data_IF_762262317136
#
_entry.id   IF_762262317136
#
_cell.length_a   1.000
_cell.length_b   1.000
_cell.length_c   1.000
_cell.angle_alpha   90.00
_cell.angle_beta   90.00
_cell.angle_gamma   90.00
#
_symmetry.space_group_name_H-M   'P 1'
#
loop_
_entity.id
_entity.type
_entity.pdbx_description
1 polymer ?
#
# COMPACT_ATOMS: atom_id res chain seq x y z
N UNK A 1 1.73 -18.46 5.34
CA UNK A 1 3.06 -17.09 5.32
C UNK A 1 3.72 -16.91 3.77
N UNK A 2 2.89 -16.12 3.07
CA UNK A 2 2.98 -16.27 1.71
C UNK A 2 4.20 -16.42 0.57
N UNK A 3 4.88 -16.58 1.48
CA UNK A 3 6.44 -16.97 0.50
C UNK A 3 7.17 -18.02 1.83
N UNK A 4 6.62 -18.35 2.92
CA UNK A 4 7.83 -19.32 4.08
C UNK A 4 8.71 -18.57 4.72
N UNK A 5 9.67 -18.68 4.89
CA UNK A 5 10.68 -18.21 5.43
C UNK A 5 11.63 -17.45 4.13
N UNK A 6 11.69 -15.97 3.74
CA UNK A 6 12.51 -15.68 2.86
C UNK A 6 13.74 -15.85 2.58
N UNK A 7 14.11 -16.85 1.83
CA UNK A 7 15.72 -17.45 1.48
C UNK A 7 16.35 -16.34 0.42
N UNK A 8 15.30 -16.26 -0.37
CA UNK A 8 15.65 -15.26 -1.39
C UNK A 8 16.29 -13.71 -1.35
N UNK A 9 17.31 -13.70 -1.33
CA UNK A 9 18.12 -12.41 -1.46
C UNK A 9 17.11 -11.30 -2.36
N UNK A 10 16.70 -11.55 -3.28
CA UNK A 10 16.11 -10.28 -4.17
C UNK A 10 14.47 -9.93 -3.11
N UNK A 11 14.39 -10.71 -3.01
CA UNK A 11 12.80 -10.26 -1.76
C UNK A 11 13.36 -9.37 -0.89
N UNK A 12 14.24 -9.96 0.43
CA UNK A 12 14.86 -8.84 0.68
C UNK A 12 15.13 -7.32 0.35
N UNK A 13 15.94 -7.49 -0.71
CA UNK A 13 15.56 -6.00 -1.38
C UNK A 13 14.55 -5.53 -2.38
N UNK A 14 13.61 -6.55 -2.15
CA UNK A 14 12.33 -5.61 -2.70
C UNK A 14 11.80 -5.45 -1.59
N UNK A 15 11.47 -6.05 -0.08
CA UNK A 15 10.50 -5.48 0.89
C UNK A 15 11.66 -3.87 1.31
N UNK A 16 12.44 -3.97 1.57
CA UNK A 16 13.46 -2.28 1.60
C UNK A 16 13.00 -1.31 0.64
N UNK A 17 13.47 -1.91 -0.70
CA UNK A 17 13.11 -0.95 -1.74
C UNK A 17 11.54 -0.10 -2.52
N UNK A 18 10.88 -1.05 -2.19
CA UNK A 18 9.46 -1.16 -2.63
C UNK A 18 8.75 0.66 -2.06
N UNK A 19 8.79 1.07 -0.94
CA UNK A 19 8.30 2.09 -1.06
C UNK A 19 9.44 3.51 -0.48
N UNK A 20 10.73 3.07 -1.03
CA UNK A 20 11.81 4.06 -0.71
C UNK A 20 11.37 5.86 -1.78
N UNK A 21 10.83 5.09 -2.58
CA UNK A 21 9.83 6.23 -3.66
C UNK A 21 9.27 7.69 -2.61
N UNK A 22 8.70 7.09 -1.52
CA UNK A 22 8.09 8.18 -1.00
C UNK A 22 9.43 9.37 -0.04
N UNK A 23 10.42 8.39 0.01
CA UNK A 23 11.45 9.38 0.47
C UNK A 23 11.34 11.14 -0.12
N UNK A 24 11.81 12.15 0.48
CA UNK A 24 11.41 13.15 -0.28
C UNK A 24 10.05 13.71 -0.63
N UNK A 25 8.72 13.11 -0.02
CA UNK A 25 7.68 13.76 -1.20
C UNK A 25 6.57 14.12 0.17
N UNK A 26 6.46 15.62 -0.85
CA UNK A 26 5.64 16.62 0.12
C UNK A 26 3.96 15.77 0.42
N UNK A 27 3.56 14.74 -0.52
CA UNK A 27 2.30 14.53 -0.38
C UNK A 27 1.86 12.99 -0.97
N UNK A 28 1.56 12.20 0.16
CA UNK A 28 1.71 10.76 0.21
C UNK A 28 0.46 10.17 -0.88
N UNK A 29 -0.14 10.71 -0.49
CA UNK A 29 -1.76 10.67 -1.16
C UNK A 29 -2.21 11.92 -2.94
N UNK A 30 -0.69 12.47 -2.78
CA UNK A 30 -0.76 13.33 -4.48
C UNK A 30 -0.68 12.23 -5.27
N UNK A 31 -0.14 12.98 -6.62
CA UNK A 31 0.10 12.04 -8.21
C UNK A 31 1.31 11.45 -7.61
N UNK A 32 2.14 12.90 -7.17
CA UNK A 32 3.71 12.62 -6.56
C UNK A 32 3.56 11.00 -5.50
N UNK A 33 2.96 10.72 -4.68
CA UNK A 33 2.76 10.00 -3.81
C UNK A 33 2.66 8.59 -4.73
N UNK A 34 1.68 8.56 -5.92
CA UNK A 34 1.39 7.49 -6.58
C UNK A 34 2.40 6.59 -7.41
N UNK A 35 3.19 7.56 -7.31
CA UNK A 35 4.64 7.39 -8.56
C UNK A 35 5.56 6.51 -7.62
N UNK A 36 5.46 6.32 -6.19
CA UNK A 36 6.48 5.92 -5.49
C UNK A 36 6.97 4.51 -6.00
N UNK A 37 6.04 3.93 -6.20
CA UNK A 37 5.93 2.55 -7.14
C UNK A 37 7.43 2.27 -7.82
N UNK A 38 7.15 3.47 -8.61
CA UNK A 38 8.70 3.94 -9.91
C UNK A 38 10.00 2.98 -9.43
N UNK A 39 10.59 4.16 -8.40
CA UNK A 39 11.89 3.79 -8.14
C UNK A 39 12.37 2.55 -7.57
N UNK A 40 11.69 2.16 -6.48
CA UNK A 40 11.72 0.98 -6.40
C UNK A 40 12.00 -0.26 -7.45
N UNK A 41 10.97 -0.32 -8.39
CA UNK A 41 10.85 -0.88 -9.72
C UNK A 41 11.80 -1.14 -10.62
N UNK A 42 12.03 0.54 -11.03
CA UNK A 42 13.56 0.57 -11.47
C UNK A 42 15.14 -0.05 -11.07
N UNK A 43 14.76 -0.22 -9.86
CA UNK A 43 16.25 -0.71 -8.95
C UNK A 43 15.99 -1.71 -8.97
N UNK A 44 15.34 -2.30 -8.76
CA UNK A 44 14.86 -4.02 -8.73
C UNK A 44 14.99 -4.50 -10.27
N UNK A 45 14.63 -4.01 -11.29
CA UNK A 45 14.25 -4.49 -12.87
C UNK A 45 16.01 -4.21 -13.21
N UNK A 46 16.88 -3.17 -12.86
CA UNK A 46 18.16 -2.78 -13.39
C UNK A 46 19.12 -3.89 -12.60
N UNK A 47 18.79 -4.65 -11.07
CA UNK A 47 19.59 -5.44 -10.45
C UNK A 47 19.22 -7.34 -10.73
N UNK A 48 17.83 -7.31 -11.16
CA UNK A 48 17.44 -8.61 -11.22
C UNK A 48 16.42 -9.00 -12.13
N UNK A 49 16.37 -7.88 -13.16
CA UNK A 49 15.51 -7.93 -14.39
C UNK A 49 13.70 -7.51 -14.20
N UNK A 50 13.18 -7.61 -15.31
CA UNK A 50 11.90 -6.96 -15.79
C UNK A 50 10.26 -7.74 -14.95
N UNK A 51 10.59 -9.17 -14.64
CA UNK A 51 10.09 -10.09 -13.46
C UNK A 51 9.84 -8.84 -12.22
N UNK A 52 11.36 -8.75 -11.19
CA UNK A 52 11.12 -8.00 -10.69
C UNK A 52 11.01 -6.47 -10.55
N UNK A 53 10.89 -5.56 -11.41
CA UNK A 53 10.67 -4.75 -11.71
C UNK A 53 8.93 -4.68 -11.79
N UNK A 54 8.42 -5.86 -12.22
CA UNK A 54 6.93 -5.54 -12.70
C UNK A 54 6.40 -6.16 -11.22
N UNK A 55 7.08 -6.99 -10.34
CA UNK A 55 6.57 -7.49 -9.24
C UNK A 55 6.80 -6.77 -8.03
N UNK A 56 7.78 -5.39 -8.06
CA UNK A 56 7.99 -4.56 -7.32
C UNK A 56 6.63 -3.41 -7.53
N UNK A 57 6.72 -2.96 -9.16
CA UNK A 57 5.60 -1.77 -9.69
C UNK A 57 4.17 -1.82 -9.23
N UNK A 58 3.79 -3.14 -9.31
CA UNK A 58 2.76 -3.54 -8.61
C UNK A 58 2.24 -3.90 -7.47
N UNK A 59 3.07 -3.86 -6.31
CA UNK A 59 2.79 -3.79 -5.17
C UNK A 59 2.14 -2.47 -4.69
N UNK A 60 1.71 -1.68 -5.37
CA UNK A 60 0.91 -0.42 -5.20
C UNK A 60 -0.75 -0.72 -5.45
N UNK A 61 -1.73 -0.98 -5.26
CA UNK A 61 -3.29 -1.11 -5.71
C UNK A 61 -4.11 -0.19 -6.37
N UNK A 62 -3.80 1.03 -6.40
CA UNK A 62 -3.57 2.35 -6.87
C UNK A 62 -3.07 2.17 -8.63
N UNK A 63 -2.05 1.85 -8.55
CA UNK A 63 -1.01 1.29 -9.85
C UNK A 63 -1.52 0.87 -10.30
N UNK A 64 -1.44 -0.62 -9.98
CA UNK A 64 -2.02 -1.95 -10.81
C UNK A 64 -3.73 -1.46 -11.56
N UNK A 65 -5.07 -0.48 -10.75
CA UNK A 65 -5.60 0.14 -11.19
C UNK A 65 -5.64 0.99 -12.16
N UNK A 66 -4.67 1.58 -12.55
CA UNK A 66 -4.62 2.65 -13.66
C UNK A 66 -3.83 2.25 -14.53
N UNK A 67 -3.20 1.00 -14.51
CA UNK A 67 -2.36 0.11 -15.94
C UNK A 67 -3.25 -1.12 -16.26
N UNK A 68 -4.25 -1.22 -15.31
CA UNK A 68 -5.02 -2.03 -15.59
C UNK A 68 -4.65 -3.97 -15.19
N UNK A 69 -3.54 -4.14 -14.57
CA UNK A 69 -3.07 -4.77 -13.87
C UNK A 69 -3.40 -5.21 -12.72
N UNK A 70 -2.94 -6.57 -12.35
CA UNK A 70 -2.78 -7.48 -10.82
C UNK A 70 -2.23 -7.08 -10.43
N UNK A 71 -2.69 -6.94 -8.66
CA UNK A 71 -1.66 -6.49 -7.77
C UNK A 71 -0.52 -7.92 -7.72
N UNK A 72 0.92 -7.90 -7.22
CA UNK A 72 1.79 -8.23 -7.01
C UNK A 72 1.67 -9.15 -6.27
N UNK A 73 1.99 -10.28 -5.58
CA UNK A 73 2.27 -10.61 -4.22
C UNK A 73 2.78 -9.85 -3.47
N UNK A 74 3.93 -9.39 -3.76
CA UNK A 74 4.46 -7.88 -2.77
C UNK A 74 3.28 -7.55 -2.58
N UNK A 75 2.19 -6.82 -3.24
CA UNK A 75 1.49 -6.36 -2.93
C UNK A 75 0.36 -6.86 -1.52
N UNK A 76 0.64 -7.59 -1.38
CA UNK A 76 -0.47 -8.72 -0.69
C UNK A 76 0.37 -9.04 0.96
N UNK A 77 2.17 -8.64 0.20
CA UNK A 77 2.25 -9.37 1.52
C UNK A 77 2.87 -7.87 2.31
N UNK A 78 2.94 -6.87 1.73
CA UNK A 78 2.95 -5.54 2.73
C UNK A 78 1.60 -5.32 3.33
N UNK A 79 0.77 -5.54 2.76
CA UNK A 79 -0.71 -5.48 3.70
C UNK A 79 -0.93 -6.14 4.89
N UNK A 80 -0.58 -7.62 4.15
CA UNK A 80 -0.20 -8.06 5.63
C UNK A 80 0.61 -8.21 6.64
N UNK A 81 1.67 -7.34 6.64
CA UNK A 81 3.06 -6.87 7.24
C UNK A 81 2.11 -5.85 7.94
N UNK A 82 1.29 -5.15 7.36
CA UNK A 82 0.81 -3.74 8.26
C UNK A 82 -0.58 -4.71 9.32
N UNK A 83 -1.12 -5.62 8.56
CA UNK A 83 -2.25 -6.45 10.10
C UNK A 83 -1.33 -7.27 10.83
N UNK A 84 0.23 -7.64 11.24
CA UNK A 84 1.25 -7.97 12.01
C UNK A 84 1.57 -6.88 13.11
N UNK A 85 1.78 -6.09 12.54
CA UNK A 85 2.59 -5.00 12.95
C UNK A 85 1.78 -4.23 14.10
N UNK A 86 2.16 -4.64 15.53
CA UNK A 86 1.51 -4.30 16.97
C UNK A 86 1.34 -2.26 16.69
N UNK A 87 0.49 -1.88 16.78
CA UNK A 87 -0.10 -0.96 17.05
C UNK A 87 0.41 0.35 17.98
N UNK A 88 1.45 0.00 18.39
CA UNK A 88 2.73 1.10 19.06
C UNK A 88 3.87 1.24 18.77
N UNK A 89 3.96 0.16 17.73
CA UNK A 89 5.14 0.81 16.62
C UNK A 89 4.30 1.27 15.54
N UNK A 90 3.48 1.16 14.80
CA UNK A 90 2.71 1.93 13.93
C UNK A 90 2.42 2.87 13.76
N UNK A 91 1.47 3.39 15.39
CA UNK A 91 1.45 4.22 15.35
C UNK A 91 1.73 5.41 15.96
N UNK A 92 2.80 5.68 16.08
CA UNK A 92 4.27 6.91 16.58
C UNK A 92 4.77 6.98 15.34
N UNK A 93 5.20 6.32 14.29
CA UNK A 93 5.45 6.10 13.07
C UNK A 93 4.84 7.43 12.16
N UNK A 94 3.12 6.33 12.04
CA UNK A 94 2.48 7.32 11.36
C UNK A 94 2.01 8.64 11.98
N UNK A 95 1.67 8.95 13.24
CA UNK A 95 1.57 10.50 13.87
C UNK A 95 2.97 11.15 12.92
N UNK A 96 4.20 10.62 13.07
CA UNK A 96 5.61 11.94 13.01
C UNK A 96 5.16 11.56 11.71
N UNK A 97 5.23 11.39 10.56
CA UNK A 97 5.09 11.09 9.42
C UNK A 97 3.69 12.33 8.75
N UNK A 98 2.92 12.36 9.53
CA UNK A 98 1.53 12.80 9.48
C UNK A 98 0.88 12.34 8.88
N UNK A 99 0.82 11.07 8.04
CA UNK A 99 -0.61 9.82 7.31
C UNK A 99 -1.16 10.03 8.38
N UNK A 100 -1.39 9.61 9.90
CA UNK A 100 -2.88 9.48 9.94
C UNK A 100 -3.62 11.06 9.62
N UNK A 101 -2.96 11.81 9.79
CA UNK A 101 -3.47 13.40 9.58
C UNK A 101 -4.30 12.89 7.93
N UNK A 102 -3.21 13.24 6.66
CA UNK A 102 -3.55 12.50 5.53
C UNK A 102 -5.10 11.68 5.44
N UNK A 103 -4.63 11.01 6.07
CA UNK A 103 -5.32 9.51 5.89
C UNK A 103 -7.25 10.40 6.61
N UNK A 104 -7.03 10.29 7.34
CA UNK A 104 -8.34 10.80 7.86
C UNK A 104 -8.76 12.20 7.11
N UNK A 105 -8.47 12.95 6.61
CA UNK A 105 -8.79 13.88 5.99
C UNK A 105 -9.77 13.28 4.69
N UNK A 106 -8.93 12.91 4.09
CA UNK A 106 -9.19 12.44 2.62
C UNK A 106 -10.30 10.95 3.03
N UNK A 107 -10.50 10.31 4.15
CA UNK A 107 -11.64 9.59 4.46
C UNK A 107 -12.68 10.37 4.46
N UNK A 108 -12.90 11.40 4.87
CA UNK A 108 -13.54 12.25 5.46
C UNK A 108 -14.69 12.90 4.36
N UNK A 109 -13.88 13.33 3.36
CA UNK A 109 -14.38 14.22 2.07
C UNK A 109 -14.89 12.56 1.14
N UNK A 110 -16.23 13.17 0.65
CA UNK A 110 -16.76 11.79 -0.37
C UNK A 110 -16.26 11.61 -1.28
N UNK A 111 -15.30 12.63 -2.27
CA UNK A 111 -14.68 12.25 -3.36
C UNK A 111 -13.23 11.19 -3.14
N UNK A 112 -13.09 11.53 -1.71
CA UNK A 112 -11.41 10.80 -1.27
C UNK A 112 -11.19 9.38 -1.27
N UNK A 113 -9.80 9.33 -1.77
CA UNK A 113 -9.51 8.13 -1.70
C UNK A 113 -9.51 6.86 -0.83
N UNK A 114 -10.22 7.16 0.41
CA UNK A 114 -10.48 6.23 1.73
C UNK A 114 -11.36 6.48 2.08
N UNK A 115 -12.74 7.32 1.31
CA UNK A 115 -14.05 7.12 1.64
C UNK A 115 -14.75 5.96 1.50
N UNK A 116 -14.24 5.14 0.50
CA UNK A 116 -15.59 4.03 0.59
C UNK A 116 -15.21 2.94 1.93
N UNK A 117 -13.75 3.31 2.13
CA UNK A 117 -13.35 2.05 3.74
C UNK A 117 -14.21 2.24 4.42
N UNK A 118 -14.85 2.70 4.83
CA UNK A 118 -15.44 3.23 6.29
C UNK A 118 -15.14 2.84 7.62
N UNK A 119 -13.58 3.60 7.44
CA UNK A 119 -12.56 3.64 8.74
C UNK A 119 -13.12 3.67 9.79
N UNK A 120 -12.89 3.34 10.86
CA UNK A 120 -13.06 4.44 12.01
C UNK A 120 -12.52 5.70 12.38
N UNK A 121 -12.78 6.22 11.63
CA UNK A 121 -12.30 7.53 11.50
C UNK A 121 -12.46 8.69 12.73
N UNK A 122 -13.33 8.45 13.28
CA UNK A 122 -14.11 9.24 14.15
C UNK A 122 -13.28 8.98 15.65
N UNK A 123 -13.04 7.75 15.51
CA UNK A 123 -12.33 6.91 16.96
C UNK A 123 -10.95 7.41 16.92
N UNK A 124 -10.63 7.22 18.64
CA UNK A 124 -8.89 6.94 18.61
C UNK A 124 -8.43 6.36 17.55
N UNK A 125 -6.74 6.68 17.39
CA UNK A 125 -6.23 5.91 16.04
C UNK A 125 -5.96 4.70 17.07
N UNK A 126 -6.26 4.05 17.87
CA UNK A 126 -5.72 2.48 18.03
C UNK A 126 -7.11 2.00 17.20
N UNK A 127 -8.24 2.29 17.64
CA UNK A 127 -9.69 1.87 16.75
C UNK A 127 -9.39 2.10 15.50
N UNK A 128 -9.13 3.33 15.08
CA UNK A 128 -9.20 3.37 13.31
C UNK A 128 -7.99 2.27 13.08
N UNK A 129 -6.85 2.46 13.66
CA UNK A 129 -5.60 1.39 13.06
C UNK A 129 -6.15 0.35 13.21
N UNK A 130 -6.87 -0.72 13.91
CA UNK A 130 -7.55 -1.92 14.42
C UNK A 130 -8.30 -2.01 13.15
N UNK A 131 -8.80 -0.89 12.88
CA UNK A 131 -10.17 -1.00 11.56
C UNK A 131 -9.58 -1.01 10.14
N UNK A 132 -7.96 -0.41 9.97
CA UNK A 132 -7.01 -0.52 9.24
C UNK A 132 -6.66 -1.81 8.66
N UNK A 133 -6.27 -2.68 10.01
CA UNK A 133 -6.07 -4.18 9.71
C UNK A 133 -6.94 -4.94 9.00
N UNK A 134 -7.97 -4.56 10.02
CA UNK A 134 -9.42 -5.49 9.66
C UNK A 134 -9.65 -5.38 8.00
N UNK A 135 -9.64 -4.77 7.75
CA UNK A 135 -10.03 -4.16 6.53
C UNK A 135 -9.24 -4.77 5.12
N UNK A 136 -7.66 -4.26 5.76
CA UNK A 136 -6.55 -5.16 4.76
C UNK A 136 -6.79 -6.63 4.99
N UNK A 137 -7.08 -7.06 5.87
CA UNK A 137 -6.80 -8.49 5.79
C UNK A 137 -8.33 -8.99 5.12
N UNK A 138 -9.37 -8.56 5.44
CA UNK A 138 -10.20 -8.79 4.58
C UNK A 138 -10.34 -8.27 2.95
N UNK A 139 -9.33 -7.41 2.44
CA UNK A 139 -9.00 -7.35 1.15
C UNK A 139 -7.82 -8.12 0.80
N UNK A 140 -7.21 -8.86 1.35
CA UNK A 140 -6.20 -9.94 1.25
C UNK A 140 -7.24 -11.01 1.00
N UNK A 141 -7.70 -11.54 1.48
CA UNK A 141 -8.59 -12.72 1.91
C UNK A 141 -9.23 -13.03 0.55
N UNK A 142 -9.90 -11.50 0.26
CA UNK A 142 -11.25 -11.52 -0.51
C UNK A 142 -10.21 -11.88 -1.93
N UNK A 143 -8.99 -11.20 -2.01
CA UNK A 143 -8.15 -11.09 -3.57
C UNK A 143 -6.96 -11.65 -3.97
N UNK A 144 -6.34 -12.33 -2.77
CA UNK A 144 -4.96 -13.20 -3.23
C UNK A 144 -5.19 -14.50 -3.91
N UNK A 145 -6.63 -14.87 -4.50
CA UNK A 145 -6.74 -15.82 -5.32
C UNK A 145 -6.91 -15.52 -6.36
N UNK A 146 -6.75 -14.15 -6.95
CA UNK A 146 -6.71 -13.10 -8.15
C UNK A 146 -7.90 -12.93 -8.99
N UNK A 147 -9.24 -12.99 -7.60
CA UNK A 147 -10.40 -11.83 -7.98
C UNK A 147 -10.28 -10.44 -8.33
N UNK A 148 -11.09 -9.64 -9.31
CA UNK A 148 -10.55 -8.40 -9.63
C UNK A 148 -10.82 -7.36 -8.00
N UNK A 149 -10.24 -6.75 -7.81
CA UNK A 149 -10.31 -5.77 -6.72
C UNK A 149 -11.21 -4.62 -6.69
N UNK A 150 -12.54 -5.10 -6.56
CA UNK A 150 -13.81 -4.08 -6.57
C UNK A 150 -13.36 -2.98 -5.55
N UNK A 151 -12.68 -3.07 -4.42
CA UNK A 151 -12.98 -2.19 -2.95
C UNK A 151 -11.91 -1.24 -3.28
N UNK A 152 -10.61 -1.16 -4.60
CA UNK A 152 -9.70 -0.05 -4.13
C UNK A 152 -11.07 1.42 -5.55
N UNK A 153 -11.06 2.27 -5.35
CA UNK A 153 -11.52 2.90 -6.11
C UNK A 153 -10.98 3.20 -7.49
N UNK A 154 -11.40 3.04 -8.82
CA UNK A 154 -10.23 3.98 -9.78
C UNK A 154 -9.94 5.26 -9.57
N UNK A 155 -9.29 5.82 -9.95
CA UNK A 155 -9.02 7.44 -9.50
C UNK A 155 -9.81 8.17 -10.98
N UNK A 156 -9.81 8.56 -10.58
CA UNK A 156 -11.01 9.41 -11.58
C UNK A 156 -10.09 10.53 -11.78
N UNK A 157 -9.13 10.84 -13.31
CA UNK A 157 -8.01 11.82 -13.37
C UNK A 157 -9.10 12.85 -13.63
N UNK A 158 -9.11 13.80 -12.81
CA UNK A 158 -9.62 14.97 -13.52
C UNK A 158 -8.61 15.85 -14.11
N UNK A 159 -9.45 15.55 -15.41
CA UNK A 159 -8.77 16.23 -16.74
C UNK A 159 -8.55 17.58 -16.68
#
# INVERSE_FOLDING_TARGET
MLYGFPYDPKLWCAFFVHDLGYVGKPNMDGVEGEQHVVFGAELLGLFFGAEWEDFCLYHSRFWCKKESHKPSKLCFADKLAICLEPWWFYLPRARLSGEILEYKRNARVREGRYYTMNLANDYGDRAWFESVQNYLYRWVFEHYDGKEDTWTPRHQSKD
#
